data_IF_195437483024
#
_entry.id   IF_195437483024
#
_cell.length_a   1.000
_cell.length_b   1.000
_cell.length_c   1.000
_cell.angle_alpha   90.00
_cell.angle_beta   90.00
_cell.angle_gamma   90.00
#
_symmetry.space_group_name_H-M   'P 1'
#
loop_
_entity.id
_entity.type
_entity.pdbx_description
1 polymer ?
#
# COMPACT_ATOMS: atom_id res chain seq x y z
N UNK A 1 11.80 -15.79 -1.71
CA UNK A 1 10.68 -16.04 -0.28
C UNK A 1 9.68 -15.95 -0.41
N UNK A 2 8.82 -16.46 0.89
CA UNK A 2 7.33 -16.24 1.56
C UNK A 2 7.09 -16.71 3.28
N UNK A 3 6.79 -15.90 3.38
CA UNK A 3 6.38 -16.69 5.23
C UNK A 3 4.82 -17.27 5.38
N UNK A 4 5.16 -18.36 5.99
CA UNK A 4 4.27 -19.69 6.08
C UNK A 4 4.56 -19.52 7.64
N UNK A 5 2.86 -19.54 8.34
CA UNK A 5 2.66 -19.30 9.36
C UNK A 5 1.88 -20.96 9.74
N UNK A 6 2.44 -21.65 10.97
CA UNK A 6 2.11 -22.30 11.49
C UNK A 6 1.83 -22.48 13.32
N UNK A 7 1.02 -23.48 13.49
CA UNK A 7 0.77 -23.32 14.96
C UNK A 7 0.39 -24.44 15.87
N UNK A 8 1.19 -23.87 17.20
CA UNK A 8 1.80 -24.93 18.47
C UNK A 8 0.69 -24.89 19.07
N UNK A 9 -0.11 -26.08 19.05
CA UNK A 9 -0.78 -26.14 20.42
C UNK A 9 -0.43 -25.64 21.89
N UNK A 10 1.20 -25.70 22.10
CA UNK A 10 1.28 -25.02 23.28
C UNK A 10 1.90 -24.24 23.56
N UNK A 11 2.77 -23.49 22.47
CA UNK A 11 3.66 -22.22 22.09
C UNK A 11 2.97 -21.11 21.17
N UNK A 12 1.56 -21.39 20.97
CA UNK A 12 0.82 -20.76 19.34
C UNK A 12 1.58 -20.62 18.54
N UNK A 13 1.75 -19.51 17.61
CA UNK A 13 2.22 -19.37 16.54
C UNK A 13 3.28 -19.03 15.98
N UNK A 14 4.16 -19.59 15.06
CA UNK A 14 5.43 -19.64 14.33
C UNK A 14 5.61 -19.16 12.98
N UNK A 15 5.97 -18.12 12.63
CA UNK A 15 6.45 -17.62 11.33
C UNK A 15 7.55 -18.71 10.85
N UNK A 16 7.52 -19.04 9.79
CA UNK A 16 8.84 -19.40 9.13
C UNK A 16 9.29 -18.94 7.65
N UNK A 17 10.40 -18.54 7.19
CA UNK A 17 10.62 -18.09 5.75
C UNK A 17 11.39 -19.13 4.87
N UNK A 18 10.17 -19.50 3.92
CA UNK A 18 10.92 -20.74 2.54
C UNK A 18 10.83 -20.35 1.68
N UNK A 19 11.90 -20.86 0.57
CA UNK A 19 11.24 -20.63 -1.05
C UNK A 19 9.64 -20.93 -1.06
N UNK A 20 9.11 -20.78 -2.36
CA UNK A 20 7.54 -20.96 -2.62
C UNK A 20 7.32 -22.08 -2.94
N UNK A 21 6.41 -22.53 -2.49
CA UNK A 21 6.23 -24.09 -2.61
C UNK A 21 6.64 -25.29 -2.02
N UNK A 22 7.70 -24.78 -1.05
CA UNK A 22 8.57 -25.97 -0.21
C UNK A 22 8.28 -25.99 1.29
N UNK A 23 6.77 -25.29 1.58
CA UNK A 23 6.73 -25.47 3.06
C UNK A 23 5.98 -26.71 3.12
N UNK A 24 6.41 -27.17 4.01
CA UNK A 24 5.94 -28.63 4.40
C UNK A 24 4.08 -28.35 5.16
N UNK A 25 3.19 -29.47 5.38
CA UNK A 25 2.04 -29.73 6.27
C UNK A 25 2.22 -29.02 7.70
N UNK A 26 3.35 -29.55 8.20
CA UNK A 26 3.94 -29.69 9.72
C UNK A 26 5.35 -29.48 10.06
N UNK A 27 5.69 -28.66 11.34
CA UNK A 27 6.85 -28.42 11.50
C UNK A 27 7.29 -29.04 13.01
N UNK A 28 8.18 -28.98 13.56
CA UNK A 28 8.81 -28.96 14.84
C UNK A 28 8.74 -27.91 16.07
N UNK A 29 7.95 -27.66 16.33
CA UNK A 29 8.19 -26.32 17.00
C UNK A 29 9.45 -25.90 17.90
N UNK A 30 9.70 -24.90 17.40
CA UNK A 30 11.12 -24.15 18.12
C UNK A 30 11.41 -23.56 19.44
N UNK A 31 10.34 -24.01 20.35
CA UNK A 31 10.13 -23.45 21.98
C UNK A 31 9.96 -25.23 22.22
N UNK A 32 8.62 -25.97 22.19
CA UNK A 32 8.88 -27.22 22.51
C UNK A 32 9.18 -28.59 22.14
N UNK A 33 9.46 -28.37 20.57
CA UNK A 33 9.80 -29.64 19.42
C UNK A 33 8.59 -30.00 19.51
N UNK A 34 7.15 -29.79 19.94
CA UNK A 34 5.95 -30.40 19.73
C UNK A 34 5.15 -30.46 17.80
N UNK A 35 4.59 -31.06 17.38
CA UNK A 35 4.22 -31.02 16.06
C UNK A 35 3.31 -29.55 16.28
N UNK A 36 3.77 -28.22 15.10
CA UNK A 36 2.68 -27.74 14.46
C UNK A 36 2.51 -27.80 13.37
N UNK A 37 1.13 -27.57 12.92
CA UNK A 37 0.45 -27.69 11.54
C UNK A 37 0.27 -26.27 11.17
N UNK A 38 0.66 -26.42 9.97
CA UNK A 38 0.42 -25.64 8.80
C UNK A 38 -1.02 -24.68 8.79
N UNK A 39 -0.49 -23.24 9.12
CA UNK A 39 -2.00 -22.65 8.93
C UNK A 39 -2.15 -22.33 7.58
N UNK A 40 -3.07 -22.06 6.83
CA UNK A 40 -3.49 -21.79 5.17
C UNK A 40 -3.97 -20.40 5.59
N UNK A 41 -2.69 -19.16 5.73
CA UNK A 41 -2.55 -18.12 5.68
C UNK A 41 -2.32 -17.59 4.05
N UNK A 42 -2.99 -16.62 3.76
CA UNK A 42 -2.51 -15.87 2.54
C UNK A 42 -1.32 -15.28 2.49
N UNK A 43 -0.05 -16.02 1.62
CA UNK A 43 1.41 -15.93 1.68
C UNK A 43 1.57 -14.59 1.13
N UNK A 44 1.31 -13.58 2.05
CA UNK A 44 1.91 -12.30 2.36
C UNK A 44 1.11 -11.75 0.76
N UNK A 45 -0.10 -11.66 0.38
CA UNK A 45 -0.60 -11.21 -0.63
C UNK A 45 -1.13 -9.59 -0.36
N UNK A 46 -0.86 -9.35 0.47
CA UNK A 46 -1.24 -7.54 1.01
C UNK A 46 0.13 -7.07 1.01
N UNK A 47 1.22 -7.49 0.58
CA UNK A 47 2.53 -6.62 0.40
C UNK A 47 2.57 -5.85 -0.85
N UNK A 48 2.04 -6.21 -1.59
CA UNK A 48 1.86 -4.91 -2.93
C UNK A 48 1.92 -4.05 -2.23
N UNK A 49 2.46 -2.29 -2.96
CA UNK A 49 2.20 -1.27 -2.63
C UNK A 49 0.91 -0.56 -3.18
N UNK A 50 -0.18 -0.49 -2.73
CA UNK A 50 -1.40 -0.07 -3.08
C UNK A 50 -1.52 0.73 -3.97
N UNK A 51 -0.38 1.86 -3.82
CA UNK A 51 -0.63 2.97 -4.40
C UNK A 51 0.34 2.70 -6.01
N UNK A 52 1.61 1.49 -5.98
CA UNK A 52 1.94 1.01 -6.90
C UNK A 52 1.06 0.24 -8.18
N UNK A 53 0.29 -0.57 -7.23
CA UNK A 53 -0.97 -1.23 -7.99
C UNK A 53 -1.92 -0.94 -8.72
N UNK A 54 -2.56 0.47 -7.94
CA UNK A 54 -3.49 1.42 -8.61
C UNK A 54 -3.03 1.54 -9.77
N UNK A 55 -1.95 2.33 -9.72
CA UNK A 55 -0.70 2.88 -11.15
C UNK A 55 -0.90 2.20 -12.34
N UNK A 56 -0.61 0.92 -12.08
CA UNK A 56 -0.69 -0.32 -13.32
C UNK A 56 -2.24 -0.32 -13.29
N UNK A 57 -3.27 -0.83 -12.27
CA UNK A 57 -4.45 -0.89 -13.35
C UNK A 57 -5.21 0.49 -13.85
N UNK A 58 -4.80 1.58 -13.31
CA UNK A 58 -5.64 2.58 -14.08
C UNK A 58 -4.73 2.65 -15.09
N UNK A 59 -3.31 2.41 -15.90
CA UNK A 59 -2.84 1.94 -16.68
C UNK A 59 -3.58 1.68 -17.65
N UNK A 60 -3.57 0.04 -17.44
CA UNK A 60 -4.54 -1.04 -18.04
C UNK A 60 -5.94 -0.40 -18.59
N UNK A 61 -6.43 0.61 -17.36
CA UNK A 61 -7.83 0.76 -17.89
C UNK A 61 -7.81 2.03 -18.72
N UNK A 62 -6.79 2.62 -18.92
CA UNK A 62 -7.05 3.42 -20.58
C UNK A 62 -7.17 3.46 -21.02
N UNK A 63 -6.55 2.14 -21.97
CA UNK A 63 -6.80 1.51 -23.26
C UNK A 63 -8.36 1.58 -23.28
N UNK A 64 -9.39 1.22 -22.52
CA UNK A 64 -10.37 0.93 -22.79
C UNK A 64 -11.65 2.35 -21.90
N UNK A 65 -11.53 2.44 -20.79
CA UNK A 65 -12.06 3.48 -19.82
C UNK A 65 -10.82 4.52 -19.41
N UNK A 66 -10.30 5.29 -20.23
CA UNK A 66 -9.49 6.06 -19.73
C UNK A 66 -10.60 7.43 -18.98
N UNK A 67 -10.11 7.62 -18.15
CA UNK A 67 -10.79 8.58 -17.20
C UNK A 67 -10.92 10.08 -17.84
N UNK A 68 -11.62 10.65 -17.66
CA UNK A 68 -12.35 11.84 -18.31
C UNK A 68 -12.16 13.22 -17.13
N UNK A 69 -11.30 13.82 -17.48
CA UNK A 69 -10.89 14.88 -16.36
C UNK A 69 -11.95 16.24 -16.61
N UNK A 70 -12.82 16.81 -15.55
CA UNK A 70 -13.64 17.83 -15.81
C UNK A 70 -12.42 19.60 -15.37
N UNK A 71 -11.10 18.96 -15.20
CA UNK A 71 -10.42 19.77 -14.41
C UNK A 71 -9.04 19.32 -14.65
N UNK A 72 -8.07 20.07 -14.79
CA UNK A 72 -6.37 19.72 -14.30
C UNK A 72 -6.43 19.33 -13.75
N UNK A 73 -5.67 18.23 -12.97
CA UNK A 73 -5.12 17.67 -11.96
C UNK A 73 -4.10 19.07 -10.99
N UNK A 74 -4.57 19.27 -9.58
CA UNK A 74 -3.56 20.33 -9.21
C UNK A 74 -1.95 20.32 -8.82
N UNK A 75 -1.78 20.46 -10.26
CA UNK A 75 -0.75 20.15 -10.11
C UNK A 75 0.76 21.38 -9.60
N UNK A 76 0.63 21.86 -8.53
CA UNK A 76 1.21 22.65 -7.80
C UNK A 76 0.80 23.50 -6.69
N UNK A 77 1.61 23.90 -5.67
CA UNK A 77 1.35 24.65 -4.77
C UNK A 77 -0.17 25.73 -4.89
N UNK A 78 -0.74 25.57 -3.99
CA UNK A 78 -2.51 25.97 -4.01
C UNK A 78 -2.12 27.84 -4.01
N UNK A 79 -3.23 27.99 -4.65
CA UNK A 79 -3.02 29.41 -5.15
C UNK A 79 -2.52 30.29 -3.88
N UNK A 80 -1.24 30.87 -3.81
CA UNK A 80 -0.47 31.67 -3.22
C UNK A 80 -1.46 32.99 -3.00
N UNK A 81 -1.42 32.79 -1.90
CA UNK A 81 -2.36 34.33 -1.07
C UNK A 81 -2.24 35.63 -1.53
N UNK A 82 -2.73 36.07 -2.01
CA UNK A 82 -2.90 37.17 -2.89
C UNK A 82 -1.80 38.19 -2.01
N UNK A 83 -0.96 38.81 -2.95
CA UNK A 83 -0.12 39.76 -2.22
C UNK A 83 -0.57 40.65 -1.48
N UNK A 84 -0.04 40.95 -0.38
CA UNK A 84 -0.82 42.18 0.60
C UNK A 84 -0.69 43.40 -0.30
N UNK A 85 -1.90 43.88 -0.69
CA UNK A 85 -2.00 45.39 -1.36
C UNK A 85 -0.79 46.17 -1.28
N UNK A 86 -0.47 46.86 -1.82
CA UNK A 86 1.01 47.92 -1.36
C UNK A 86 -0.23 49.21 -0.82
N UNK A 87 -0.11 49.77 0.22
CA UNK A 87 -0.68 50.52 0.83
C UNK A 87 -1.27 51.90 0.26
N UNK A 88 0.04 52.51 -0.74
CA UNK A 88 0.66 53.56 -1.59
C UNK A 88 -1.19 53.42 -3.15
N UNK A 89 -1.07 52.16 -2.94
CA UNK A 89 -3.17 52.09 -4.07
C UNK A 89 -4.14 52.11 -3.89
N UNK A 90 -4.22 52.42 -2.47
CA UNK A 90 -5.30 53.40 -1.47
C UNK A 90 -6.14 54.67 -2.14
N UNK A 91 -5.37 55.51 -2.78
CA UNK A 91 -5.19 56.88 -2.87
C UNK A 91 -5.39 56.71 -4.78
N UNK A 92 -5.45 55.48 -5.56
CA UNK A 92 -5.76 55.38 -6.57
C UNK A 92 -7.20 55.58 -7.30
N UNK A 93 -7.97 56.26 -8.04
CA UNK A 93 -8.94 56.28 -8.71
C UNK A 93 -9.37 54.77 -9.27
N UNK A 94 -10.19 53.89 -8.23
CA UNK A 94 -11.25 53.24 -8.76
C UNK A 94 -11.17 52.44 -9.85
N UNK A 95 -11.00 52.10 -10.59
CA UNK A 95 -11.97 51.37 -11.72
C UNK A 95 -13.78 51.02 -11.63
#
# INVERSE_FOLDING_TARGET
MATYTYRCGTDGPVDVRRPIGTAPATLACPACGAEAARLITPPMLGLADRNRMGLLDRTEASRTEPQVVTSLPSSGPGPRPAARPDPRTRGLPRP
#
